data_IF_205737070525
#
_entry.id   IF_205737070525
#
_cell.length_a   1.000
_cell.length_b   1.000
_cell.length_c   1.000
_cell.angle_alpha   90.00
_cell.angle_beta   90.00
_cell.angle_gamma   90.00
#
_symmetry.space_group_name_H-M   'P 1'
#
loop_
_entity.id
_entity.type
_entity.pdbx_description
1 polymer ?
#
# COMPACT_ATOMS: atom_id res chain seq x y z
N UNK A 1 -5.72 -19.01 -13.97
CA UNK A 1 -3.78 -18.07 -14.43
C UNK A 1 -3.57 -17.04 -13.43
N UNK A 2 -4.78 -16.44 -12.97
CA UNK A 2 -4.78 -15.03 -11.68
C UNK A 2 -3.51 -15.76 -10.61
N UNK A 3 -3.65 -17.13 -9.78
CA UNK A 3 -2.91 -17.65 -8.43
C UNK A 3 -1.57 -17.50 -9.22
N UNK A 4 -0.75 -17.88 -10.40
CA UNK A 4 0.61 -17.88 -10.45
C UNK A 4 1.59 -16.68 -10.85
N UNK A 5 0.68 -15.72 -10.31
CA UNK A 5 0.99 -14.65 -10.94
C UNK A 5 0.82 -13.73 -9.25
N UNK A 6 0.38 -14.54 -8.23
CA UNK A 6 -0.37 -13.63 -7.07
C UNK A 6 1.03 -14.75 -6.38
N UNK A 7 1.37 -15.67 -6.35
CA UNK A 7 2.94 -16.38 -5.71
C UNK A 7 3.71 -15.36 -5.98
N UNK A 8 4.53 -15.30 -6.75
CA UNK A 8 5.92 -14.18 -6.93
C UNK A 8 5.75 -12.61 -6.74
N UNK A 9 4.34 -12.20 -6.83
CA UNK A 9 4.36 -10.61 -6.36
C UNK A 9 4.00 -11.04 -4.73
N UNK A 10 3.11 -11.75 -4.04
CA UNK A 10 3.47 -12.05 -2.74
C UNK A 10 4.97 -12.57 -1.87
N UNK A 11 5.61 -13.41 -2.96
CA UNK A 11 6.97 -14.07 -2.39
C UNK A 11 8.09 -12.57 -2.93
N UNK A 12 7.58 -11.61 -3.89
CA UNK A 12 8.27 -10.46 -3.79
C UNK A 12 8.38 -9.71 -3.56
N UNK A 13 6.67 -9.63 -2.46
CA UNK A 13 6.25 -8.48 -1.17
C UNK A 13 7.47 -8.79 0.01
N UNK A 14 7.11 -10.17 -0.13
CA UNK A 14 7.73 -10.76 1.32
C UNK A 14 9.59 -10.80 1.27
N UNK A 15 10.16 -10.84 0.25
CA UNK A 15 11.72 -10.47 -0.22
C UNK A 15 12.22 -8.81 -0.11
N UNK A 16 10.91 -8.23 -0.49
CA UNK A 16 10.84 -6.31 -0.34
C UNK A 16 10.85 -6.23 1.55
N UNK A 17 10.16 -6.99 2.10
CA UNK A 17 9.87 -6.71 3.57
C UNK A 17 10.87 -7.46 4.44
N UNK A 18 11.46 -8.57 3.97
CA UNK A 18 12.76 -9.24 4.50
C UNK A 18 14.13 -8.62 4.15
N UNK A 19 13.36 -7.40 4.69
CA UNK A 19 14.85 -5.90 5.89
C UNK A 19 15.52 -7.08 6.43
N UNK A 20 16.86 -7.63 5.87
CA UNK A 20 17.93 -7.92 6.49
C UNK A 20 17.86 -7.11 7.36
N UNK A 21 18.78 -7.39 8.27
CA UNK A 21 19.60 -6.55 9.59
C UNK A 21 20.17 -5.21 9.01
N UNK A 22 20.49 -4.23 8.62
CA UNK A 22 21.00 -3.35 7.77
C UNK A 22 22.30 -2.94 9.43
N UNK A 23 21.93 -3.39 10.36
CA UNK A 23 22.74 -3.01 11.57
C UNK A 23 24.12 -2.77 11.22
N UNK A 24 24.39 -3.97 10.67
CA UNK A 24 26.03 -4.68 10.34
C UNK A 24 26.55 -3.63 9.56
N UNK A 25 27.56 -3.16 9.06
CA UNK A 25 28.40 -2.40 8.07
C UNK A 25 28.68 -3.89 6.67
N UNK A 26 28.57 -4.85 7.12
CA UNK A 26 29.24 -5.95 5.94
C UNK A 26 27.61 -6.87 5.34
N UNK A 27 26.34 -5.81 5.69
CA UNK A 27 25.24 -6.12 5.24
C UNK A 27 24.36 -4.55 4.57
N UNK A 28 25.65 -3.65 4.13
CA UNK A 28 24.82 -2.08 3.38
C UNK A 28 24.99 -2.50 1.76
N UNK A 29 24.68 -3.29 1.55
CA UNK A 29 25.13 -3.86 -0.23
C UNK A 29 23.90 -4.76 -0.38
N UNK A 30 22.20 -4.09 -0.40
CA UNK A 30 21.23 -4.78 -0.93
C UNK A 30 20.66 -3.56 -1.80
N UNK A 31 20.03 -3.86 -2.99
CA UNK A 31 19.32 -2.84 -3.52
C UNK A 31 18.41 -1.52 -2.78
N UNK A 32 17.86 -2.77 -1.77
CA UNK A 32 16.62 -1.58 -1.20
C UNK A 32 17.50 -0.56 0.26
N UNK A 33 18.70 -1.15 0.14
CA UNK A 33 19.63 -0.07 1.24
C UNK A 33 20.20 1.39 0.35
N UNK A 34 20.71 0.73 -0.99
CA UNK A 34 21.43 1.67 -2.16
C UNK A 34 20.25 2.65 -2.86
N UNK A 35 18.81 2.08 -3.02
CA UNK A 35 18.16 2.92 -3.31
C UNK A 35 17.01 3.86 -3.11
N UNK A 36 16.94 3.17 -1.26
CA UNK A 36 16.13 4.18 -0.70
C UNK A 36 16.54 4.65 0.46
N UNK A 37 17.70 4.00 1.44
CA UNK A 37 18.11 3.86 3.01
C UNK A 37 19.34 5.04 2.53
N UNK A 38 19.97 5.04 1.45
CA UNK A 38 21.57 5.93 1.17
C UNK A 38 20.61 7.04 0.61
N UNK A 39 19.78 7.49 0.24
CA UNK A 39 19.79 8.73 -0.31
C UNK A 39 18.66 9.56 0.80
N UNK A 40 17.69 8.81 1.49
CA UNK A 40 17.38 9.15 2.90
C UNK A 40 18.16 9.57 3.62
N UNK A 41 19.77 8.84 4.47
CA UNK A 41 20.51 9.45 5.09
C UNK A 41 21.44 10.52 4.50
N UNK A 42 21.70 10.42 3.32
CA UNK A 42 22.41 12.18 2.87
C UNK A 42 21.53 13.24 2.92
N UNK A 43 19.93 13.02 2.87
CA UNK A 43 18.83 14.17 2.87
C UNK A 43 19.14 14.83 4.12
N UNK A 44 18.69 13.54 5.21
CA UNK A 44 18.80 13.96 6.96
C UNK A 44 20.33 14.18 7.31
N UNK A 45 21.38 14.65 6.98
CA UNK A 45 22.82 14.79 7.19
C UNK A 45 22.54 16.25 6.59
N UNK A 46 22.13 16.23 5.29
CA UNK A 46 21.95 17.78 4.63
C UNK A 46 21.02 18.84 5.07
N UNK A 47 19.76 18.21 5.90
CA UNK A 47 18.82 18.67 6.46
C UNK A 47 19.60 19.20 8.23
N UNK A 48 20.16 18.30 8.39
CA UNK A 48 20.75 18.56 10.23
C UNK A 48 21.76 19.42 9.89
N UNK A 49 22.85 19.24 9.19
CA UNK A 49 24.18 20.55 8.89
C UNK A 49 23.57 21.85 8.69
N UNK A 50 21.98 21.86 7.92
CA UNK A 50 21.54 23.19 7.88
C UNK A 50 20.65 23.41 9.24
N UNK A 51 20.54 22.57 10.29
CA UNK A 51 19.59 22.93 11.33
C UNK A 51 20.51 22.79 12.52
N UNK A 52 21.84 23.08 12.57
CA UNK A 52 22.87 23.09 13.59
C UNK A 52 23.22 22.10 14.35
N UNK A 53 23.19 20.56 13.34
CA UNK A 53 23.32 19.53 13.84
C UNK A 53 21.88 19.28 14.98
N UNK A 54 20.98 19.66 14.30
CA UNK A 54 19.57 18.96 15.34
C UNK A 54 19.32 17.90 14.59
N UNK A 55 19.14 16.58 14.50
CA UNK A 55 19.22 16.02 13.49
C UNK A 55 17.35 15.48 13.86
N UNK A 56 17.15 16.08 14.92
CA UNK A 56 15.29 15.67 15.14
C UNK A 56 14.46 16.73 14.47
N UNK A 57 15.03 18.13 14.61
CA UNK A 57 14.25 19.12 13.59
C UNK A 57 14.08 18.51 12.21
N UNK A 58 15.18 17.84 11.65
CA UNK A 58 15.99 17.74 10.47
C UNK A 58 14.66 16.66 10.39
N UNK A 59 14.86 15.43 10.75
CA UNK A 59 13.75 14.50 10.98
C UNK A 59 11.91 15.14 10.47
N UNK A 60 11.62 16.15 11.61
CA UNK A 60 10.11 16.68 11.35
C UNK A 60 9.64 17.16 9.95
N UNK A 61 11.16 18.44 9.64
CA UNK A 61 10.60 18.63 8.55
C UNK A 61 10.90 17.74 7.26
N UNK A 62 11.77 16.49 7.48
CA UNK A 62 11.87 15.85 6.36
C UNK A 62 10.47 14.98 6.06
N UNK A 63 9.67 14.71 7.31
CA UNK A 63 8.38 14.06 7.16
C UNK A 63 7.26 14.70 6.74
N UNK A 64 7.75 16.17 7.14
CA UNK A 64 6.25 17.12 6.70
C UNK A 64 6.38 17.74 5.15
N UNK A 65 7.83 17.87 4.62
CA UNK A 65 7.74 17.47 3.29
C UNK A 65 7.30 16.39 2.47
N UNK A 66 7.46 15.46 2.43
CA UNK A 66 7.06 14.13 2.15
C UNK A 66 5.97 14.07 2.45
N UNK A 67 5.24 14.14 3.30
CA UNK A 67 3.50 14.18 3.47
C UNK A 67 2.79 15.79 2.22
N UNK A 68 3.43 16.60 2.56
CA UNK A 68 3.13 17.84 1.47
C UNK A 68 3.22 16.99 0.08
N UNK A 69 3.97 16.22 -0.45
CA UNK A 69 4.06 16.09 -1.84
C UNK A 69 3.45 14.75 -2.04
N UNK A 70 3.17 14.22 -1.19
CA UNK A 70 2.03 12.79 -1.20
C UNK A 70 1.26 13.23 -0.86
N UNK A 71 0.72 14.53 -0.41
CA UNK A 71 -0.95 14.63 0.14
C UNK A 71 -1.73 14.86 -1.37
N UNK A 72 -1.30 15.58 -2.36
CA UNK A 72 -2.36 15.32 -3.81
C UNK A 72 -2.40 14.00 -4.37
N UNK A 73 -1.10 13.21 -4.15
CA UNK A 73 -1.98 12.02 -4.76
C UNK A 73 -2.80 11.08 -3.79
N UNK A 74 -2.63 11.32 -2.64
CA UNK A 74 -3.36 10.58 -1.32
C UNK A 74 -4.95 11.24 -1.43
N UNK A 75 -4.95 12.45 -2.11
CA UNK A 75 -6.38 13.12 -1.89
C UNK A 75 -7.22 12.51 -3.37
N UNK A 76 -6.45 12.10 -4.46
CA UNK A 76 -6.97 12.21 -5.59
C UNK A 76 -7.21 10.11 -4.94
N UNK A 77 -6.73 9.61 -4.42
CA UNK A 77 -7.08 8.08 -4.26
C UNK A 77 -8.22 7.73 -3.02
N UNK A 78 -8.04 8.83 -2.16
CA UNK A 78 -9.23 8.82 -1.03
C UNK A 78 -10.52 9.69 -1.76
N UNK A 79 -10.57 10.07 -2.95
CA UNK A 79 -11.96 10.64 -3.86
C UNK A 79 -12.33 9.07 -4.43
N UNK A 80 -11.50 8.69 -5.24
CA UNK A 80 -11.74 7.67 -5.49
C UNK A 80 -12.29 6.30 -4.60
N UNK A 81 -12.24 6.45 -3.41
CA UNK A 81 -12.33 5.46 -2.85
C UNK A 81 -13.49 5.72 -1.87
N UNK A 82 -13.90 7.02 -2.07
CA UNK A 82 -15.61 7.79 -1.49
C UNK A 82 -16.34 7.14 -2.24
N UNK A 83 -16.07 7.63 -3.72
CA UNK A 83 -16.83 7.34 -4.51
C UNK A 83 -17.35 5.78 -5.27
N UNK A 84 -16.05 4.74 -4.53
CA UNK A 84 -16.44 3.46 -4.84
C UNK A 84 -17.77 2.65 -3.41
N UNK A 85 -17.60 4.03 -2.37
CA UNK A 85 -18.14 3.24 -0.78
C UNK A 85 -19.39 3.52 -1.41
N UNK A 86 -19.80 5.22 -1.78
CA UNK A 86 -21.42 5.78 -2.36
C UNK A 86 -21.79 4.12 -3.49
N UNK A 87 -21.09 4.59 -4.59
CA UNK A 87 -21.70 2.96 -5.70
C UNK A 87 -22.18 2.22 -4.76
N UNK A 88 -21.26 1.42 -3.50
CA UNK A 88 -21.36 0.07 -2.90
C UNK A 88 -22.64 0.48 -2.75
N UNK A 89 -23.35 1.48 -1.45
CA UNK A 89 -24.26 1.25 -1.08
C UNK A 89 -25.58 1.36 -1.53
N UNK A 90 -25.55 1.80 -2.62
CA UNK A 90 -26.58 1.80 -4.06
C UNK A 90 -26.57 0.04 -4.11
N UNK A 91 -25.67 -0.40 -4.65
CA UNK A 91 -25.24 -2.19 -5.37
C UNK A 91 -25.54 -3.17 -4.35
N UNK A 92 -25.49 -2.42 -3.18
CA UNK A 92 -25.68 -3.68 -1.42
C UNK A 92 -27.07 -4.42 -1.90
N UNK A 93 -28.56 -4.10 -1.94
CA UNK A 93 -29.82 -4.78 -1.90
C UNK A 93 -29.40 -5.68 -3.39
N UNK A 94 -28.91 -5.46 -4.04
CA UNK A 94 -28.53 -6.33 -5.60
C UNK A 94 -27.50 -7.18 -5.00
N UNK A 95 -26.29 -6.89 -4.53
CA UNK A 95 -25.49 -7.86 -3.90
C UNK A 95 -25.85 -8.81 -2.41
N UNK A 96 -26.65 -8.53 -1.91
CA UNK A 96 -27.06 -8.97 -0.50
C UNK A 96 -28.26 -10.18 -1.33
N UNK A 97 -28.55 -9.74 -2.59
CA UNK A 97 -30.05 -10.67 -3.37
C UNK A 97 -28.84 -11.54 -3.84
N UNK A 98 -28.18 -11.87 -4.61
CA UNK A 98 -27.05 -12.72 -5.51
C UNK A 98 -26.59 -13.17 -3.77
N UNK A 99 -26.02 -12.54 -2.78
CA UNK A 99 -25.33 -13.77 -1.52
C UNK A 99 -26.41 -14.72 -0.91
N UNK A 100 -27.56 -14.30 -0.87
CA UNK A 100 -28.64 -15.18 -0.31
C UNK A 100 -28.54 -16.16 -1.36
N UNK A 101 -28.57 -16.27 -2.72
CA UNK A 101 -28.33 -17.52 -3.51
C UNK A 101 -27.67 -18.08 -3.16
N UNK A 102 -26.77 -17.46 -3.37
CA UNK A 102 -25.09 -18.61 -2.90
C UNK A 102 -24.87 -19.35 -2.03
N UNK A 103 -25.71 -18.42 -0.88
CA UNK A 103 -25.31 -19.35 0.50
C UNK A 103 -27.18 -20.41 0.24
N UNK A 104 -27.60 -20.52 -0.61
CA UNK A 104 -28.79 -21.54 -0.72
C UNK A 104 -28.15 -22.79 -1.58
N UNK A 105 -27.20 -21.95 -2.76
CA UNK A 105 -26.34 -23.20 -3.75
C UNK A 105 -25.75 -24.01 -3.43
N UNK A 106 -26.17 -25.26 -3.41
CA UNK A 106 -25.63 -26.90 -2.52
C UNK A 106 -24.44 -27.28 -3.95
N UNK A 107 -24.79 -26.92 -5.12
CA UNK A 107 -23.47 -27.29 -5.91
C UNK A 107 -22.34 -26.32 -5.94
N UNK A 108 -20.96 -27.05 -6.43
CA UNK A 108 -20.11 -26.15 -6.84
C UNK A 108 -20.41 -25.24 -8.16
N UNK A 109 -21.28 -25.93 -8.83
CA UNK A 109 -21.28 -25.41 -10.71
C UNK A 109 -22.50 -23.87 -9.85
N UNK A 110 -23.57 -23.93 -9.12
CA UNK A 110 -24.03 -22.81 -8.65
C UNK A 110 -23.71 -22.18 -7.98
N UNK A 111 -22.22 -21.77 -7.23
CA UNK A 111 -21.25 -21.26 -6.40
C UNK A 111 -20.87 -20.43 -7.89
N UNK A 112 -19.91 -21.12 -8.95
CA UNK A 112 -19.63 -20.27 -10.09
C UNK A 112 -20.66 -19.45 -10.33
N UNK A 113 -21.95 -20.08 -11.09
CA UNK A 113 -23.02 -18.97 -11.80
C UNK A 113 -23.31 -18.00 -10.73
N UNK A 114 -23.30 -18.05 -9.58
CA UNK A 114 -23.70 -16.59 -8.43
C UNK A 114 -22.17 -15.71 -8.44
N UNK A 115 -20.56 -16.47 -8.64
CA UNK A 115 -19.61 -15.47 -8.66
C UNK A 115 -20.34 -14.92 -9.86
N UNK A 116 -20.40 -15.27 -11.03
CA UNK A 116 -20.70 -14.94 -12.28
C UNK A 116 -21.36 -13.66 -12.50
N UNK A 117 -22.53 -14.23 -12.26
CA UNK A 117 -23.77 -12.89 -11.86
C UNK A 117 -23.25 -11.88 -10.86
N UNK A 118 -22.25 -12.06 -9.53
CA UNK A 118 -21.91 -10.85 -9.05
C UNK A 118 -21.01 -9.83 -9.59
N UNK A 119 -20.07 -10.53 -10.81
CA UNK A 119 -19.32 -9.85 -11.15
C UNK A 119 -19.87 -8.90 -12.44
N UNK A 120 -21.13 -9.51 -13.17
CA UNK A 120 -22.03 -8.20 -14.11
C UNK A 120 -22.71 -7.27 -13.18
N UNK A 121 -23.32 -7.36 -11.73
CA UNK A 121 -23.79 -6.38 -11.03
C UNK A 121 -22.67 -5.99 -10.93
N UNK A 122 -21.49 -5.87 -10.59
CA UNK A 122 -20.10 -5.16 -10.27
C UNK A 122 -19.92 -3.85 -11.60
N UNK A 123 -20.12 -4.88 -12.51
CA UNK A 123 -19.93 -4.26 -14.04
C UNK A 123 -20.87 -2.84 -14.11
N UNK A 124 -22.54 -3.61 -13.78
CA UNK A 124 -23.44 -2.81 -13.81
C UNK A 124 -23.51 -1.29 -13.51
N UNK A 125 -22.71 -1.47 -12.03
CA UNK A 125 -22.38 -0.51 -11.30
C UNK A 125 -20.89 0.24 -11.62
N UNK A 126 -20.22 -0.37 -12.75
CA UNK A 126 -19.32 0.65 -12.93
C UNK A 126 -18.45 0.71 -11.76
N UNK A 127 -18.26 -0.31 -11.44
CA UNK A 127 -17.27 -0.93 -9.57
C UNK A 127 -16.33 -1.38 -10.64
N UNK A 128 -14.88 -0.77 -10.75
CA UNK A 128 -13.86 -1.25 -11.83
C UNK A 128 -13.01 -1.91 -10.06
N UNK A 129 -12.74 -3.25 -10.07
CA UNK A 129 -12.44 -3.89 -8.95
C UNK A 129 -10.33 -3.28 -8.88
N UNK A 130 -9.99 -2.69 -9.90
CA UNK A 130 -8.87 -2.24 -9.99
C UNK A 130 -8.50 -0.62 -9.10
N UNK A 131 -9.79 -0.07 -8.91
CA UNK A 131 -10.03 1.42 -7.97
C UNK A 131 -9.86 0.37 -6.55
N UNK A 132 -9.86 -0.52 -6.98
CA UNK A 132 -9.93 -1.29 -5.04
C UNK A 132 -8.66 -1.07 -4.65
N UNK A 133 -7.48 -1.61 -5.49
CA UNK A 133 -5.90 -1.88 -5.20
C UNK A 133 -5.32 -0.63 -4.90
N UNK A 134 -5.83 0.68 -5.37
CA UNK A 134 -5.75 2.15 -5.34
C UNK A 134 -6.10 2.57 -3.54
N UNK A 135 -7.10 2.19 -3.77
CA UNK A 135 -7.87 2.30 -1.91
C UNK A 135 -6.42 1.49 -1.07
N UNK A 136 -5.96 0.51 -1.03
CA UNK A 136 -4.73 0.08 -0.26
C UNK A 136 -3.40 0.71 0.01
N UNK A 137 -3.08 1.43 -1.09
CA UNK A 137 -2.02 2.09 -1.69
C UNK A 137 -1.16 3.25 -0.28
N UNK A 138 -1.86 3.91 0.43
CA UNK A 138 -1.87 4.69 1.30
C UNK A 138 -0.95 3.92 2.45
N UNK A 139 -1.27 2.32 2.53
CA UNK A 139 -1.29 1.52 4.12
C UNK A 139 0.25 1.07 3.72
N UNK A 140 0.27 0.70 2.09
CA UNK A 140 1.56 0.34 1.45
C UNK A 140 2.89 1.40 1.77
N UNK A 141 2.43 2.64 1.58
CA UNK A 141 3.35 3.83 1.54
C UNK A 141 3.82 4.16 2.59
N UNK A 142 2.59 4.02 4.18
CA UNK A 142 3.47 3.86 4.85
C UNK A 142 4.30 3.20 5.41
N UNK A 143 4.47 2.01 5.60
CA UNK A 143 4.97 0.60 5.92
C UNK A 143 6.79 1.04 5.62
N UNK A 144 7.26 1.55 4.87
CA UNK A 144 8.50 1.92 4.07
C UNK A 144 8.67 3.34 4.84
N UNK A 145 8.20 4.11 4.78
CA UNK A 145 8.28 5.51 5.84
C UNK A 145 8.76 4.80 7.01
N UNK A 146 8.03 4.41 8.35
CA UNK A 146 8.00 4.24 9.59
C UNK A 146 9.35 3.39 9.21
N UNK A 147 9.59 2.04 9.08
CA UNK A 147 10.71 1.13 8.81
C UNK A 147 12.25 2.09 8.13
N UNK A 148 12.16 3.28 7.59
CA UNK A 148 13.43 3.77 7.00
C UNK A 148 13.55 4.64 7.88
N UNK A 149 12.48 5.41 8.73
CA UNK A 149 12.85 6.54 9.98
C UNK A 149 13.34 5.19 10.82
N UNK A 150 12.40 4.17 11.61
CA UNK A 150 13.78 3.31 12.52
C UNK A 150 14.84 2.92 12.19
N UNK A 151 15.16 2.51 11.01
CA UNK A 151 16.58 2.45 10.59
C UNK A 151 17.63 3.00 10.79
N UNK A 152 17.24 4.77 10.02
CA UNK A 152 17.70 5.66 10.35
C UNK A 152 18.11 6.10 11.71
N UNK A 153 16.99 6.21 12.53
CA UNK A 153 17.40 6.27 14.00
C UNK A 153 18.49 5.24 14.60
N UNK A 154 18.33 4.03 14.16
CA UNK A 154 19.45 3.06 14.80
C UNK A 154 20.93 3.38 14.28
N UNK A 155 20.96 3.67 12.96
CA UNK A 155 22.00 3.56 12.50
C UNK A 155 22.99 4.95 12.97
N UNK A 156 22.28 6.13 12.75
CA UNK A 156 22.72 7.45 12.57
C UNK A 156 22.65 8.03 14.07
N UNK A 157 21.92 7.22 15.31
CA UNK A 157 22.46 7.27 16.93
C UNK A 157 22.69 6.04 17.74
#
# INVERSE_FOLDING_TARGET
MKKKALLPLLLGVMVFLAGCDYSKPENRDGFFFNTFVEPMDKLIHWLGSSFNNDYGLAIIVLVLAIRVVLLPFMLSNYKNSHMMREKMKVAKPDIDAIQEKVKRSRTQEEKMAANQEMMEVYKKYDMNPMKSMLGCLPMLIQMPIIMGLFFVLKISF
#
